data_IF_262945926846
#
_entry.id   IF_262945926846
#
_cell.length_a   1.000
_cell.length_b   1.000
_cell.length_c   1.000
_cell.angle_alpha   90.00
_cell.angle_beta   90.00
_cell.angle_gamma   90.00
#
_symmetry.space_group_name_H-M   'P 1'
#
loop_
_entity.id
_entity.type
_entity.pdbx_description
1 polymer ?
#
# COMPACT_ATOMS: atom_id res chain seq x y z
N UNK A 1 -27.74 -46.21 -32.85
CA UNK A 1 -26.86 -45.50 -32.36
C UNK A 1 -27.05 -44.60 -31.08
N UNK A 2 -27.14 -45.32 -30.04
CA UNK A 2 -27.21 -44.35 -28.61
C UNK A 2 -26.17 -44.15 -28.12
N UNK A 3 -26.03 -42.15 -28.21
CA UNK A 3 -24.95 -41.74 -27.31
C UNK A 3 -25.02 -41.73 -25.86
N UNK A 4 -23.84 -42.69 -25.20
CA UNK A 4 -23.51 -42.69 -23.49
C UNK A 4 -23.18 -41.21 -23.47
N UNK A 5 -24.46 -40.76 -22.51
CA UNK A 5 -23.52 -39.81 -21.57
C UNK A 5 -22.75 -39.71 -20.70
N UNK A 6 -21.31 -39.05 -20.73
CA UNK A 6 -20.31 -39.16 -20.09
C UNK A 6 -20.66 -39.37 -18.70
N UNK A 7 -20.02 -40.43 -18.23
CA UNK A 7 -20.20 -40.39 -16.71
C UNK A 7 -19.81 -39.62 -15.79
N UNK A 8 -20.30 -39.20 -14.72
CA UNK A 8 -19.93 -38.32 -13.66
C UNK A 8 -18.58 -38.87 -12.92
N UNK A 9 -17.64 -38.56 -13.33
CA UNK A 9 -16.20 -39.31 -12.52
C UNK A 9 -15.64 -37.83 -12.02
N UNK A 10 -16.52 -37.31 -10.62
CA UNK A 10 -16.03 -36.62 -9.86
C UNK A 10 -16.74 -36.58 -8.05
N UNK A 11 -16.85 -38.05 -7.74
CA UNK A 11 -16.65 -38.44 -6.35
C UNK A 11 -15.07 -38.92 -6.24
N UNK A 12 -14.86 -37.96 -4.85
CA UNK A 12 -13.37 -38.05 -4.82
C UNK A 12 -12.62 -37.05 -4.23
N UNK A 13 -12.82 -36.47 -3.07
CA UNK A 13 -11.94 -35.15 -2.64
C UNK A 13 -12.64 -33.66 -3.33
N UNK A 14 -13.74 -33.26 -2.82
CA UNK A 14 -14.07 -31.64 -2.31
C UNK A 14 -13.32 -31.34 -1.67
N UNK A 15 -12.52 -30.72 -1.73
CA UNK A 15 -10.93 -29.87 -0.53
C UNK A 15 -12.65 -29.21 -0.08
N UNK A 16 -12.67 -29.08 1.34
CA UNK A 16 -13.49 -28.75 2.47
C UNK A 16 -12.42 -27.32 2.33
N UNK A 17 -12.92 -26.29 1.74
CA UNK A 17 -12.03 -24.58 1.62
C UNK A 17 -12.93 -24.14 2.70
N UNK A 18 -12.52 -24.06 4.28
CA UNK A 18 -13.17 -23.18 5.13
C UNK A 18 -12.83 -21.31 4.94
N UNK A 19 -12.18 -21.14 3.98
CA UNK A 19 -11.51 -19.69 3.77
C UNK A 19 -12.88 -18.72 2.93
N UNK A 20 -13.02 -17.67 3.02
CA UNK A 20 -14.02 -17.27 2.66
C UNK A 20 -13.49 -15.89 2.12
N UNK A 21 -14.26 -14.76 2.08
CA UNK A 21 -13.61 -13.53 2.31
C UNK A 21 -12.41 -13.00 3.43
N UNK A 22 -11.85 -12.46 3.21
CA UNK A 22 -10.53 -11.77 3.98
C UNK A 22 -10.76 -12.09 5.57
N UNK A 23 -10.48 -12.90 6.06
CA UNK A 23 -10.65 -12.54 7.63
C UNK A 23 -11.51 -13.79 7.95
N UNK A 24 -12.65 -14.36 7.07
CA UNK A 24 -13.55 -14.79 7.24
C UNK A 24 -13.46 -16.87 7.40
N UNK A 25 -13.78 -17.25 7.94
CA UNK A 25 -13.80 -18.60 8.19
C UNK A 25 -15.51 -19.08 8.33
N UNK A 26 -15.91 -20.41 7.56
CA UNK A 26 -17.13 -20.53 7.21
C UNK A 26 -17.31 -21.80 8.44
N UNK A 27 -18.22 -21.76 9.18
CA UNK A 27 -18.67 -22.63 9.53
C UNK A 27 -19.99 -23.04 9.30
N UNK A 28 -19.86 -24.65 9.52
CA UNK A 28 -20.93 -25.71 8.67
C UNK A 28 -21.60 -26.09 9.82
N UNK A 29 -21.60 -25.52 10.92
CA UNK A 29 -23.12 -26.09 12.03
C UNK A 29 -23.94 -24.76 11.56
N UNK A 30 -23.66 -23.54 11.36
CA UNK A 30 -24.58 -22.43 11.11
C UNK A 30 -24.82 -21.91 9.39
N UNK A 31 -24.15 -22.65 8.98
CA UNK A 31 -23.71 -21.77 7.15
C UNK A 31 -23.24 -20.27 7.62
N UNK A 32 -23.10 -19.55 8.28
CA UNK A 32 -22.66 -18.11 8.42
C UNK A 32 -21.29 -18.24 8.45
N UNK A 33 -20.46 -17.06 8.11
CA UNK A 33 -18.82 -16.76 7.78
C UNK A 33 -18.23 -16.12 9.67
N UNK A 34 -18.01 -16.85 10.15
CA UNK A 34 -16.91 -16.48 11.16
C UNK A 34 -16.13 -15.43 11.15
N UNK A 35 -16.21 -13.88 11.36
CA UNK A 35 -15.18 -13.08 11.63
C UNK A 35 -14.75 -12.56 12.58
N UNK A 36 -14.36 -13.38 13.56
CA UNK A 36 -13.40 -13.15 14.81
C UNK A 36 -14.15 -12.71 15.60
N UNK A 37 -14.78 -11.66 16.19
CA UNK A 37 -15.28 -10.78 17.24
C UNK A 37 -17.20 -11.09 16.45
N UNK A 38 -17.29 -11.30 15.39
CA UNK A 38 -19.13 -11.67 14.99
C UNK A 38 -18.89 -12.12 13.69
N UNK A 39 -20.73 -13.01 13.53
CA UNK A 39 -20.88 -14.14 12.46
C UNK A 39 -21.22 -12.88 11.34
N UNK A 40 -20.85 -13.50 9.99
CA UNK A 40 -21.58 -12.64 9.14
C UNK A 40 -22.52 -13.74 7.88
N UNK A 41 -23.76 -13.16 7.53
CA UNK A 41 -24.63 -13.68 6.70
C UNK A 41 -24.26 -13.65 5.55
N UNK A 42 -23.74 -14.15 4.48
CA UNK A 42 -23.54 -14.26 3.08
C UNK A 42 -24.71 -14.14 2.56
N UNK A 43 -26.04 -14.44 3.10
CA UNK A 43 -27.57 -14.74 2.02
C UNK A 43 -27.65 -13.28 1.93
N UNK A 44 -27.49 -12.64 3.50
CA UNK A 44 -28.39 -11.28 3.24
C UNK A 44 -27.62 -10.07 3.37
N UNK A 45 -25.75 -10.15 3.24
CA UNK A 45 -24.59 -9.55 3.50
C UNK A 45 -24.46 -8.90 4.78
N UNK A 46 -24.74 -9.59 5.65
CA UNK A 46 -24.20 -8.38 6.99
C UNK A 46 -23.70 -9.23 8.43
N UNK A 47 -23.59 -8.44 9.27
CA UNK A 47 -23.69 -9.18 10.74
C UNK A 47 -25.14 -9.38 10.82
N UNK A 48 -24.72 -10.90 12.07
CA UNK A 48 -26.19 -11.11 12.84
C UNK A 48 -26.17 -10.98 14.58
N UNK A 49 -25.19 -10.18 14.58
CA UNK A 49 -25.20 -9.22 16.20
C UNK A 49 -24.64 -7.73 15.54
N UNK A 50 -25.05 -6.58 16.67
CA UNK A 50 -24.74 -5.83 16.40
C UNK A 50 -23.37 -5.50 17.01
N UNK A 51 -22.59 -4.71 16.70
CA UNK A 51 -20.99 -4.14 16.78
C UNK A 51 -20.76 -3.81 18.26
N UNK A 52 -19.61 -4.83 18.69
CA UNK A 52 -19.14 -5.07 19.96
C UNK A 52 -18.75 -3.18 20.89
N UNK A 53 -18.32 -2.46 19.87
CA UNK A 53 -17.56 -1.22 19.81
C UNK A 53 -19.17 -0.39 19.49
N UNK A 54 -20.14 -0.52 18.88
CA UNK A 54 -20.86 0.48 18.93
C UNK A 54 -20.65 1.04 17.71
N UNK A 55 -21.08 2.60 18.09
CA UNK A 55 -20.89 4.14 16.90
C UNK A 55 -20.00 4.28 16.32
N UNK A 56 -18.85 3.31 17.16
CA UNK A 56 -17.62 3.49 17.29
C UNK A 56 -16.84 2.90 15.69
N UNK A 57 -17.94 1.33 15.59
CA UNK A 57 -17.45 0.72 14.35
C UNK A 57 -17.98 1.28 12.69
N UNK A 58 -19.65 1.74 13.03
CA UNK A 58 -20.20 2.90 11.80
C UNK A 58 -21.75 3.13 12.58
N UNK A 59 -22.14 4.05 11.75
CA UNK A 59 -23.80 4.10 11.93
C UNK A 59 -24.55 2.93 11.98
N UNK A 60 -24.14 2.42 10.74
CA UNK A 60 -25.11 0.96 11.04
C UNK A 60 -24.42 -0.32 11.61
N UNK A 61 -24.57 -0.38 13.11
CA UNK A 61 -24.17 -1.82 13.32
C UNK A 61 -24.52 -3.09 13.27
N UNK A 62 -24.49 -3.20 11.93
CA UNK A 62 -24.40 -5.04 11.24
C UNK A 62 -23.86 -4.77 9.93
N UNK A 63 -23.50 -3.80 9.64
CA UNK A 63 -22.44 -3.56 8.26
C UNK A 63 -21.16 -4.18 8.26
N UNK A 64 -20.99 -4.99 7.24
CA UNK A 64 -20.06 -5.80 7.28
C UNK A 64 -18.55 -4.50 6.65
N UNK A 65 -19.28 -3.81 5.45
CA UNK A 65 -18.03 -2.74 5.17
C UNK A 65 -19.36 -1.93 4.12
N UNK A 66 -19.32 -0.97 3.61
CA UNK A 66 -19.92 -0.01 2.81
C UNK A 66 -19.61 -0.52 1.35
N UNK A 67 -18.08 -0.88 1.02
CA UNK A 67 -18.18 -1.29 -0.49
C UNK A 67 -17.36 -2.28 -0.04
N UNK A 68 -17.94 -4.02 -0.09
CA UNK A 68 -16.72 -5.05 -0.05
C UNK A 68 -15.57 -5.38 -1.02
N UNK A 69 -15.90 -4.83 -1.90
CA UNK A 69 -14.77 -4.91 -3.26
C UNK A 69 -13.88 -3.87 -3.03
N UNK A 70 -13.56 -2.85 -1.99
CA UNK A 70 -12.93 -2.15 -2.11
C UNK A 70 -12.15 -2.21 -0.18
N UNK A 71 -13.42 -2.60 0.70
CA UNK A 71 -12.82 -2.45 1.93
C UNK A 71 -13.38 -3.91 2.56
N UNK A 72 -12.51 -4.13 3.86
CA UNK A 72 -12.85 -5.20 4.20
C UNK A 72 -12.59 -4.54 6.08
N UNK A 73 -13.27 -5.70 7.15
CA UNK A 73 -13.58 -5.89 8.51
C UNK A 73 -11.96 -7.47 8.64
N UNK A 74 -11.25 -6.92 8.58
CA UNK A 74 -10.61 -7.99 9.57
C UNK A 74 -11.15 -8.85 10.41
N UNK A 75 -11.61 -7.30 11.59
CA UNK A 75 -11.49 -8.10 13.16
C UNK A 75 -12.94 -8.40 13.25
N UNK A 76 -13.85 -8.00 12.18
CA UNK A 76 -15.37 -7.81 12.14
C UNK A 76 -15.57 -6.63 13.64
N UNK A 77 -14.89 -5.70 13.82
CA UNK A 77 -15.38 -4.33 14.60
C UNK A 77 -15.48 -3.05 13.96
N UNK A 78 -14.13 -3.34 12.74
CA UNK A 78 -14.02 -1.92 12.03
C UNK A 78 -13.55 -2.19 10.37
N UNK A 79 -14.26 -1.78 9.52
CA UNK A 79 -13.68 -2.17 8.28
C UNK A 79 -12.73 -0.93 7.98
N UNK A 80 -12.27 -1.57 6.91
CA UNK A 80 -11.00 -0.89 6.26
C UNK A 80 -10.70 -0.62 4.95
N UNK A 81 -10.58 0.20 3.70
CA UNK A 81 -10.26 0.25 2.64
C UNK A 81 -9.03 -0.47 2.64
N UNK A 82 -8.98 -1.55 1.48
CA UNK A 82 -8.10 -2.49 0.94
C UNK A 82 -7.22 -1.62 -0.08
N UNK A 83 -8.57 -0.59 -0.93
CA UNK A 83 -7.88 0.02 -2.15
C UNK A 83 -7.80 1.20 -1.71
N UNK A 84 -6.87 2.10 -1.57
CA UNK A 84 -6.51 3.73 -1.01
C UNK A 84 -6.28 3.61 0.35
N UNK A 85 -5.35 4.19 0.79
CA UNK A 85 -4.95 4.79 1.61
C UNK A 85 -5.16 5.94 0.51
N UNK A 86 -6.46 6.95 1.40
CA UNK A 86 -6.35 8.11 0.45
C UNK A 86 -5.17 9.00 1.22
N UNK A 87 -4.45 8.30 1.70
CA UNK A 87 -3.52 10.01 2.54
C UNK A 87 -1.92 9.60 2.09
N UNK A 88 -1.38 7.68 1.66
CA UNK A 88 -0.44 7.50 1.22
C UNK A 88 0.39 8.17 0.25
N UNK A 89 -0.83 9.04 -0.75
CA UNK A 89 -0.50 9.24 -1.68
C UNK A 89 -0.80 11.19 -1.44
N UNK A 90 -0.49 11.64 -0.66
CA UNK A 90 -0.69 12.78 -0.36
C UNK A 90 0.75 13.51 -0.55
N UNK A 91 0.59 14.73 -1.46
CA UNK A 91 1.99 15.64 -1.91
C UNK A 91 2.95 16.26 -0.98
N UNK A 92 2.14 16.42 0.95
CA UNK A 92 2.52 16.60 1.78
C UNK A 92 3.62 17.07 2.37
N UNK A 93 4.40 15.29 2.23
CA UNK A 93 5.43 14.82 2.89
C UNK A 93 6.49 16.08 3.21
N UNK A 94 6.78 16.36 4.38
CA UNK A 94 8.00 17.76 4.35
C UNK A 94 8.93 16.92 5.09
N UNK A 95 10.23 17.46 4.70
CA UNK A 95 11.36 17.24 5.38
C UNK A 95 11.45 17.90 6.39
N UNK A 96 11.88 17.70 7.93
CA UNK A 96 11.67 18.48 8.86
C UNK A 96 13.19 17.97 9.73
N UNK A 97 13.81 18.90 10.89
CA UNK A 97 14.87 19.50 12.00
C UNK A 97 15.42 17.45 11.87
N UNK A 98 14.72 16.98 12.25
CA UNK A 98 14.80 15.02 12.04
C UNK A 98 15.11 14.40 11.25
N UNK A 99 14.72 15.26 9.88
CA UNK A 99 15.10 14.25 8.78
C UNK A 99 16.67 14.14 8.95
N UNK A 100 17.07 13.16 8.46
CA UNK A 100 18.45 12.74 7.96
C UNK A 100 18.50 12.62 6.59
N UNK A 101 19.41 13.93 6.11
CA UNK A 101 19.62 14.01 4.98
C UNK A 101 21.25 13.64 5.06
N UNK A 102 21.27 12.58 3.70
CA UNK A 102 22.80 12.01 3.23
C UNK A 102 23.02 12.29 1.82
N UNK A 103 24.02 12.25 1.43
CA UNK A 103 24.82 12.14 -0.01
C UNK A 103 25.34 11.20 -0.12
N UNK A 104 24.91 10.42 -1.39
CA UNK A 104 25.60 9.10 -1.89
C UNK A 104 26.57 9.54 -2.80
N UNK A 105 27.99 9.93 -2.34
CA UNK A 105 28.93 9.78 -3.61
C UNK A 105 29.59 9.14 -4.25
N UNK A 106 29.22 7.40 -3.23
CA UNK A 106 30.17 6.55 -3.93
C UNK A 106 29.64 5.65 -5.08
N UNK A 107 28.00 6.11 -5.66
CA UNK A 107 27.69 5.34 -6.39
C UNK A 107 26.54 6.92 -7.18
N UNK A 108 26.80 6.79 -8.60
CA UNK A 108 26.14 7.51 -9.57
C UNK A 108 25.26 7.40 -10.41
N UNK A 109 24.35 7.30 -10.15
CA UNK A 109 23.60 6.90 -11.64
C UNK A 109 23.30 7.91 -13.03
N UNK A 110 22.98 6.69 -14.08
CA UNK A 110 23.19 7.02 -15.31
C UNK A 110 21.82 7.96 -15.63
N UNK A 111 21.27 8.94 -16.08
CA UNK A 111 20.14 9.58 -16.50
C UNK A 111 19.43 8.60 -17.26
N UNK A 112 19.89 7.58 -17.63
CA UNK A 112 19.54 6.35 -18.70
C UNK A 112 18.60 5.45 -17.71
N UNK A 113 19.46 5.13 -16.60
CA UNK A 113 18.69 3.88 -15.52
C UNK A 113 18.00 4.66 -14.56
N UNK A 114 17.28 5.83 -14.69
CA UNK A 114 16.90 6.63 -13.52
C UNK A 114 15.40 5.37 -13.39
N UNK A 115 14.91 5.14 -13.92
CA UNK A 115 13.72 4.29 -14.11
C UNK A 115 13.88 3.02 -13.62
N UNK A 116 14.85 2.19 -13.86
CA UNK A 116 14.87 1.04 -13.31
C UNK A 116 15.22 1.32 -11.55
N UNK A 117 16.47 2.53 -11.15
CA UNK A 117 16.70 2.60 -9.97
C UNK A 117 15.32 2.85 -9.21
N UNK A 118 14.42 3.52 -9.68
CA UNK A 118 13.31 4.15 -9.04
C UNK A 118 12.33 2.91 -8.66
N UNK A 119 12.18 1.05 -9.71
CA UNK A 119 11.87 0.52 -9.93
C UNK A 119 12.58 -0.67 -8.45
N UNK A 120 13.75 -0.81 -8.45
CA UNK A 120 14.55 -1.45 -6.82
C UNK A 120 13.96 -1.08 -6.36
N UNK A 121 14.12 0.62 -5.73
CA UNK A 121 13.89 1.35 -4.67
C UNK A 121 12.24 1.27 -4.08
N UNK A 122 11.49 1.38 -4.96
CA UNK A 122 9.71 1.24 -4.68
C UNK A 122 9.33 -0.05 -4.51
N UNK A 123 9.71 -0.75 -5.51
CA UNK A 123 9.56 -2.34 -6.05
C UNK A 123 8.20 -2.47 -7.22
N UNK A 124 7.78 -3.41 -7.56
CA UNK A 124 6.74 -4.18 -8.96
C UNK A 124 5.73 -3.04 -8.35
N UNK A 125 5.36 -2.53 -7.13
CA UNK A 125 4.04 -1.84 -6.88
C UNK A 125 4.24 -0.46 -6.32
N UNK A 126 3.86 0.01 -6.95
CA UNK A 126 4.16 1.90 -6.73
C UNK A 126 3.14 2.54 -7.45
N UNK A 127 2.90 3.97 -7.36
CA UNK A 127 2.28 4.87 -7.62
C UNK A 127 2.85 6.13 -7.68
N UNK A 128 2.59 7.19 -9.00
CA UNK A 128 2.93 8.10 -9.11
C UNK A 128 2.06 9.34 -8.61
N UNK A 129 3.01 9.96 -7.95
CA UNK A 129 1.96 10.96 -7.06
C UNK A 129 2.02 12.16 -7.87
N UNK A 130 2.58 12.80 -8.39
CA UNK A 130 3.29 13.96 -8.61
C UNK A 130 4.31 13.86 -10.11
N UNK A 131 4.35 14.65 -10.54
CA UNK A 131 5.00 14.95 -12.04
C UNK A 131 7.03 14.70 -11.29
N UNK A 132 7.52 13.55 -11.66
CA UNK A 132 8.89 13.69 -10.55
C UNK A 132 8.70 13.12 -9.62
N UNK A 133 7.49 12.39 -9.34
CA UNK A 133 7.53 11.76 -7.92
C UNK A 133 6.65 10.47 -7.93
N UNK A 134 7.19 9.80 -6.99
CA UNK A 134 6.77 7.98 -6.88
C UNK A 134 6.61 7.53 -5.64
N UNK A 135 5.83 6.60 -5.29
CA UNK A 135 5.68 6.37 -3.65
C UNK A 135 5.23 4.69 -3.85
N UNK A 136 6.15 4.24 -3.05
CA UNK A 136 5.31 2.92 -2.21
C UNK A 136 3.88 2.37 -1.73
N UNK A 137 3.32 1.31 -2.50
CA UNK A 137 2.31 1.07 -2.20
C UNK A 137 2.11 1.14 -0.49
N UNK A 138 3.32 1.11 0.37
CA UNK A 138 3.16 0.97 1.81
C UNK A 138 3.52 2.27 2.04
N UNK A 139 3.90 3.15 1.52
CA UNK A 139 3.86 4.49 1.72
C UNK A 139 5.10 5.19 2.29
N UNK A 140 5.87 4.01 2.59
CA UNK A 140 7.36 4.44 3.44
C UNK A 140 8.71 4.33 2.23
N UNK A 141 8.42 4.59 1.09
CA UNK A 141 9.56 4.68 0.17
C UNK A 141 8.67 5.71 -0.88
N UNK A 142 9.92 6.73 -0.87
CA UNK A 142 9.16 7.65 -1.79
C UNK A 142 10.62 7.83 -2.99
N UNK A 143 10.23 8.17 -4.09
CA UNK A 143 11.25 8.25 -5.14
C UNK A 143 10.84 9.92 -5.67
N UNK A 144 11.93 10.30 -5.59
CA UNK A 144 11.89 12.31 -6.51
C UNK A 144 13.01 12.08 -7.36
N UNK A 145 12.29 13.25 -8.67
CA UNK A 145 13.30 13.93 -9.55
C UNK A 145 12.31 15.18 -9.39
N UNK A 146 13.19 16.44 -8.92
CA UNK A 146 13.22 17.40 -9.14
C UNK A 146 13.83 18.36 -10.32
N UNK A 147 13.20 19.07 -11.23
CA UNK A 147 13.44 19.71 -12.21
C UNK A 147 15.00 20.50 -11.74
N UNK A 148 15.21 21.46 -10.88
CA UNK A 148 16.02 21.88 -10.28
C UNK A 148 17.14 21.36 -9.93
N UNK A 149 16.93 20.36 -8.99
CA UNK A 149 18.01 19.34 -8.47
C UNK A 149 18.40 18.29 -9.69
N UNK A 150 17.42 18.17 -10.69
CA UNK A 150 17.78 17.31 -11.70
C UNK A 150 19.03 17.72 -12.63
N UNK A 151 18.68 19.05 -12.74
CA UNK A 151 19.50 19.70 -13.96
C UNK A 151 20.59 20.66 -12.77
N UNK A 152 20.90 20.51 -11.63
CA UNK A 152 21.59 20.06 -10.70
C UNK A 152 22.27 22.13 -10.32
N UNK A 153 20.96 22.72 -10.30
CA UNK A 153 20.82 24.14 -10.54
C UNK A 153 21.06 25.03 -8.63
N UNK A 154 20.66 23.38 -8.06
CA UNK A 154 20.41 23.44 -6.51
C UNK A 154 21.81 23.44 -5.91
N UNK A 155 22.58 22.34 -6.20
CA UNK A 155 23.51 21.95 -5.32
C UNK A 155 23.53 20.60 -4.70
N UNK A 156 24.28 19.84 -4.18
CA UNK A 156 24.12 18.92 -3.25
C UNK A 156 25.36 18.63 -2.15
N UNK A 157 24.67 18.14 -1.03
CA UNK A 157 25.87 17.84 0.33
C UNK A 157 25.80 18.62 1.20
N UNK A 158 26.51 18.37 2.32
CA UNK A 158 26.89 19.35 2.99
C UNK A 158 28.95 18.91 3.14
N UNK A 159 29.36 20.34 2.83
CA UNK A 159 28.66 21.55 2.45
C UNK A 159 28.58 21.31 1.09
N UNK A 160 27.36 22.34 0.68
CA UNK A 160 26.78 22.19 -0.73
C UNK A 160 28.13 22.34 -1.75
N UNK A 161 27.99 20.86 -2.56
CA UNK A 161 28.67 21.48 -4.16
C UNK A 161 27.63 21.72 -4.98
N UNK A 162 27.83 23.03 -5.79
CA UNK A 162 26.87 24.01 -6.79
C UNK A 162 26.98 22.62 -8.03
N UNK A 163 26.08 22.95 -8.69
CA UNK A 163 25.99 22.17 -9.99
C UNK A 163 26.28 20.86 -10.09
N UNK A 164 25.10 20.58 -9.54
CA UNK A 164 25.25 18.99 -9.26
C UNK A 164 23.69 17.88 -9.52
N UNK A 165 23.67 17.71 -10.54
CA UNK A 165 22.37 16.46 -10.76
C UNK A 165 22.59 15.73 -10.31
N UNK A 166 21.56 15.73 -9.32
CA UNK A 166 20.75 14.44 -8.54
C UNK A 166 19.29 13.92 -8.63
N UNK A 167 19.18 13.03 -7.77
CA UNK A 167 17.82 12.41 -7.14
C UNK A 167 17.77 11.93 -5.48
N UNK A 168 16.26 11.93 -5.33
CA UNK A 168 16.20 11.68 -4.31
C UNK A 168 15.54 10.53 -3.73
N UNK A 169 15.91 9.80 -2.95
CA UNK A 169 15.76 8.15 -2.22
C UNK A 169 14.96 8.72 -0.77
N UNK A 170 13.68 8.56 -0.57
CA UNK A 170 13.42 9.46 0.59
C UNK A 170 12.68 8.42 0.96
N UNK A 171 12.90 7.92 2.72
CA UNK A 171 12.33 7.29 3.64
C UNK A 171 11.40 7.70 4.72
N UNK A 172 10.06 7.05 4.73
CA UNK A 172 8.89 7.57 5.47
C UNK A 172 8.42 6.92 6.43
N UNK A 173 8.33 7.39 7.24
CA UNK A 173 7.65 6.97 8.48
C UNK A 173 5.85 7.16 9.13
N UNK A 174 5.03 6.99 9.50
CA UNK A 174 3.32 7.28 10.14
C UNK A 174 3.60 8.18 11.13
N UNK A 175 2.95 9.08 10.81
CA UNK A 175 2.95 9.86 12.05
C UNK A 175 2.01 9.42 13.22
N UNK A 176 2.81 8.61 14.12
CA UNK A 176 1.79 7.80 15.06
C UNK A 176 0.85 7.46 14.27
N UNK A 177 -0.70 7.12 15.17
CA UNK A 177 -1.70 6.50 14.33
C UNK A 177 -2.38 7.57 13.21
N UNK A 178 -1.61 8.73 12.79
CA UNK A 178 -1.90 9.58 11.60
C UNK A 178 -1.76 9.11 10.29
N UNK A 179 -2.66 9.62 9.33
CA UNK A 179 -2.42 9.54 7.74
C UNK A 179 -1.46 9.94 7.47
N UNK A 180 -0.58 10.60 7.95
CA UNK A 180 0.39 11.82 7.51
C UNK A 180 1.89 11.02 8.01
N UNK A 181 2.61 11.57 6.43
CA UNK A 181 3.64 10.43 7.18
C UNK A 181 5.61 11.56 7.28
N UNK A 182 5.90 11.36 7.68
CA UNK A 182 7.12 12.14 8.08
C UNK A 182 8.67 11.59 7.00
N UNK A 183 9.05 12.29 6.39
CA UNK A 183 10.58 11.58 6.04
C UNK A 183 11.68 11.95 6.83
N UNK A 184 11.50 10.91 7.55
CA UNK A 184 12.68 10.66 8.20
C UNK A 184 14.45 10.43 7.87
N UNK A 185 14.51 10.05 6.60
CA UNK A 185 15.84 9.73 5.83
C UNK A 185 15.34 10.31 4.12
N UNK A 186 16.47 11.05 3.62
CA UNK A 186 16.68 11.72 2.42
C UNK A 186 18.22 11.65 1.87
N UNK A 187 18.41 10.40 0.66
CA UNK A 187 19.03 9.88 -0.10
C UNK A 187 19.51 10.92 -1.05
N UNK A 188 20.15 11.78 -1.09
CA UNK A 188 20.42 12.23 -2.19
C UNK A 188 21.79 11.76 -3.09
N UNK A 189 21.15 10.91 -4.48
CA UNK A 189 22.32 10.35 -5.28
C UNK A 189 22.45 11.13 -6.61
N UNK A 190 23.85 11.35 -6.64
CA UNK A 190 24.27 12.06 -7.75
C UNK A 190 24.24 11.52 -9.16
N UNK A 191 23.64 12.16 -10.12
CA UNK A 191 23.32 11.67 -11.06
C UNK A 191 24.87 11.86 -12.25
N UNK A 192 25.34 10.54 -13.04
CA UNK A 192 26.13 10.82 -13.69
C UNK A 192 25.97 11.50 -15.45
N UNK A 193 26.71 12.84 -15.67
CA UNK A 193 26.65 13.15 -17.16
C UNK A 193 26.66 12.92 -18.37
N UNK A 194 27.68 11.58 -18.11
CA UNK A 194 28.13 10.70 -18.84
C UNK A 194 27.14 9.96 -19.43
N UNK A 195 26.42 9.35 -19.19
CA UNK A 195 25.49 8.66 -19.70
C UNK A 195 24.03 8.73 -18.85
#
# INVERSE_FOLDING_TARGET
MGVKKPSEFSDGLKAKIPFRFQGQYYDEESGLHYNRFRYYDPEIGRFVSQDPIGLWGGVNLFEYAPNPTLWVDPLGLKYRSIGRSQNVLSDKDRTNKSTQNLSEWKRKICRSKIAEERLKFLGDNFVKIASGKWRSIDGNRQFRIKPDDYLGTHGMGKPVIPNTPHVHFEFLQPKGSSIHFNVVKNIHVPLDCCC
#
